data_IF_551268444350
#
_entry.id   IF_551268444350
#
_cell.length_a   1.000
_cell.length_b   1.000
_cell.length_c   1.000
_cell.angle_alpha   90.00
_cell.angle_beta   90.00
_cell.angle_gamma   90.00
#
_symmetry.space_group_name_H-M   'P 1'
#
loop_
_entity.id
_entity.type
_entity.pdbx_description
1 polymer ?
#
# COMPACT_ATOMS: atom_id res chain seq x y z
N UNK A 1 -38.52 21.26 40.93
CA UNK A 1 -37.92 21.72 40.35
C UNK A 1 -36.03 21.42 39.89
N UNK A 2 -36.39 20.47 38.72
CA UNK A 2 -35.19 20.18 38.62
C UNK A 2 -34.23 20.75 36.92
N UNK A 3 -33.79 21.42 36.78
CA UNK A 3 -32.72 22.29 35.62
C UNK A 3 -31.81 21.03 35.70
N UNK A 4 -32.61 20.79 33.68
CA UNK A 4 -31.48 19.74 33.36
C UNK A 4 -30.32 20.77 32.68
N UNK A 5 -29.34 20.38 32.44
CA UNK A 5 -28.02 20.91 31.89
C UNK A 5 -27.70 20.73 30.36
N UNK A 6 -27.73 21.89 29.86
CA UNK A 6 -27.53 22.18 28.36
C UNK A 6 -26.70 21.48 27.38
N UNK A 7 -27.34 20.11 26.91
CA UNK A 7 -26.14 19.76 25.63
C UNK A 7 -25.47 20.17 24.96
N UNK A 8 -23.96 19.51 24.91
CA UNK A 8 -23.31 20.45 24.31
C UNK A 8 -22.95 20.41 22.94
N UNK A 9 -22.56 21.51 21.67
CA UNK A 9 -22.78 21.55 21.01
C UNK A 9 -22.12 20.74 19.62
N UNK A 10 -22.59 20.10 19.64
CA UNK A 10 -21.66 19.54 18.05
C UNK A 10 -21.01 20.25 16.69
N UNK A 11 -19.47 20.05 16.79
CA UNK A 11 -18.87 21.20 15.91
C UNK A 11 -19.29 20.34 14.74
N UNK A 12 -19.46 21.57 14.42
CA UNK A 12 -19.37 21.08 12.64
C UNK A 12 -18.89 21.14 11.74
N UNK A 13 -18.61 20.01 11.46
CA UNK A 13 -17.68 19.55 10.20
C UNK A 13 -16.96 20.53 9.15
N UNK A 14 -16.00 21.30 9.43
CA UNK A 14 -15.31 22.16 8.67
C UNK A 14 -14.66 21.21 7.41
N UNK A 15 -15.48 21.86 6.17
CA UNK A 15 -15.12 21.22 5.23
C UNK A 15 -13.56 21.74 4.40
N UNK A 16 -12.70 20.26 4.85
CA UNK A 16 -11.79 20.79 4.25
C UNK A 16 -11.07 20.52 2.91
N UNK A 17 -10.75 22.05 2.94
CA UNK A 17 -10.29 22.32 1.22
C UNK A 17 -8.95 21.86 1.81
N UNK A 18 -8.58 20.91 1.12
CA UNK A 18 -7.38 20.61 0.55
C UNK A 18 -6.99 20.08 -0.32
N UNK A 19 -5.62 21.06 -1.28
CA UNK A 19 -5.80 21.13 -2.48
C UNK A 19 -5.37 19.57 -3.39
N UNK A 20 -5.33 19.20 -4.30
CA UNK A 20 -4.88 18.13 -4.92
C UNK A 20 -3.22 17.80 -4.52
N UNK A 21 -3.07 17.36 -3.26
CA UNK A 21 -1.98 16.58 -3.04
C UNK A 21 -2.02 15.31 -3.77
N UNK A 22 -0.94 15.10 -4.14
CA UNK A 22 -0.93 13.46 -4.62
C UNK A 22 -1.24 12.28 -3.42
N UNK A 23 -2.02 11.98 -3.44
CA UNK A 23 -2.63 11.35 -2.47
C UNK A 23 -1.31 10.16 -1.71
N UNK A 24 -0.78 10.53 -0.84
CA UNK A 24 0.19 9.84 -0.67
C UNK A 24 -0.75 8.30 -0.13
N UNK A 25 -0.14 7.16 -0.65
CA UNK A 25 -0.56 6.31 -0.45
C UNK A 25 0.16 5.28 0.66
N UNK A 26 0.08 4.84 2.35
CA UNK A 26 0.99 4.69 3.20
C UNK A 26 -0.36 3.33 3.86
N UNK A 27 0.58 2.27 3.72
CA UNK A 27 0.17 0.77 4.43
C UNK A 27 0.92 0.48 5.39
N UNK A 28 0.33 -0.36 6.10
CA UNK A 28 1.22 -1.18 7.36
C UNK A 28 1.40 -2.45 6.67
N UNK A 29 2.20 -3.74 7.42
CA UNK A 29 2.09 -4.63 6.38
C UNK A 29 0.79 -5.62 6.84
N UNK A 30 0.53 -5.04 8.02
CA UNK A 30 -1.07 -5.95 8.24
C UNK A 30 -1.79 -5.53 7.43
N UNK A 31 -2.45 -4.32 7.19
CA UNK A 31 -3.21 -3.57 6.24
C UNK A 31 -3.00 -4.40 4.54
N UNK A 32 -1.57 -4.60 4.11
CA UNK A 32 -1.49 -5.14 2.80
C UNK A 32 -1.92 -6.72 2.76
N UNK A 33 -1.11 -7.26 3.83
CA UNK A 33 -2.12 -8.57 4.10
C UNK A 33 -3.47 -8.90 3.68
N UNK A 34 -4.31 -8.46 4.91
CA UNK A 34 -5.78 -8.33 4.53
C UNK A 34 -6.05 -7.61 3.43
N UNK A 35 -5.76 -7.01 2.95
CA UNK A 35 -6.33 -6.11 1.59
C UNK A 35 -5.96 -7.71 0.83
N UNK A 36 -4.62 -8.00 0.36
CA UNK A 36 -4.09 -8.89 -0.39
C UNK A 36 -5.25 -10.62 -0.36
N UNK A 37 -5.23 -10.49 0.97
CA UNK A 37 -6.14 -12.14 1.07
C UNK A 37 -7.59 -12.23 0.95
N UNK A 38 -7.70 -10.60 1.10
CA UNK A 38 -9.31 -9.99 0.55
C UNK A 38 -9.46 -9.84 -1.21
N UNK A 39 -8.43 -9.79 -1.87
CA UNK A 39 -8.69 -9.49 -3.01
C UNK A 39 -8.26 -11.04 -3.84
N UNK A 40 -7.60 -12.12 -3.48
CA UNK A 40 -7.44 -13.44 -3.92
C UNK A 40 -7.94 -14.22 -3.27
N UNK A 41 -8.51 -14.06 -1.74
CA UNK A 41 -9.40 -15.09 -0.86
C UNK A 41 -8.26 -15.92 -0.28
N UNK A 42 -7.35 -16.06 -0.56
CA UNK A 42 -5.90 -16.91 -0.10
C UNK A 42 -5.48 -16.25 1.46
N UNK A 43 -5.01 -17.21 2.19
CA UNK A 43 -4.17 -16.68 3.02
C UNK A 43 -3.36 -16.69 2.90
N UNK A 44 -2.06 -15.69 3.60
CA UNK A 44 -0.72 -15.37 3.30
C UNK A 44 -0.28 -15.77 4.57
N UNK A 45 1.06 -16.27 4.50
CA UNK A 45 1.93 -16.40 5.41
C UNK A 45 3.16 -15.30 5.49
N UNK A 46 2.46 -14.88 6.74
CA UNK A 46 3.25 -13.39 7.57
C UNK A 46 4.86 -13.29 6.99
N UNK A 47 5.30 -14.37 7.56
CA UNK A 47 6.82 -14.09 7.43
C UNK A 47 7.31 -14.33 6.13
N UNK A 48 6.85 -14.45 5.16
CA UNK A 48 6.67 -14.87 4.08
C UNK A 48 6.84 -13.58 3.13
N UNK A 49 5.64 -13.05 3.61
CA UNK A 49 4.82 -12.11 3.23
C UNK A 49 5.85 -10.68 3.22
N UNK A 50 6.03 -10.90 4.27
CA UNK A 50 7.21 -9.44 4.84
C UNK A 50 8.41 -9.48 4.34
N UNK A 51 8.93 -10.35 4.58
CA UNK A 51 10.26 -11.33 3.75
C UNK A 51 10.23 -10.65 2.28
N UNK A 52 9.25 -11.12 1.80
CA UNK A 52 8.92 -10.59 0.30
C UNK A 52 9.14 -8.67 0.09
N UNK A 53 8.01 -8.38 0.98
CA UNK A 53 8.13 -7.05 1.19
C UNK A 53 9.33 -6.66 1.38
N UNK A 54 9.89 -6.65 2.01
CA UNK A 54 11.41 -6.47 1.98
C UNK A 54 12.57 -6.38 1.10
N UNK A 55 12.13 -7.61 0.04
CA UNK A 55 13.13 -7.73 -0.99
C UNK A 55 12.57 -6.78 -1.83
N UNK A 56 11.26 -6.32 -2.33
CA UNK A 56 10.97 -5.43 -2.97
C UNK A 56 11.35 -3.70 -2.41
N UNK A 57 11.63 -3.53 -1.13
CA UNK A 57 12.14 -2.15 -0.82
C UNK A 57 13.45 -2.43 -1.05
N UNK A 58 14.47 -3.00 -1.15
CA UNK A 58 15.80 -3.43 -1.55
C UNK A 58 15.90 -3.33 -2.90
N UNK A 59 14.76 -3.47 -3.67
CA UNK A 59 14.52 -3.80 -5.13
C UNK A 59 13.81 -2.18 -5.53
N UNK A 60 14.20 -1.12 -4.84
CA UNK A 60 13.13 0.17 -5.04
C UNK A 60 11.75 0.18 -5.54
N UNK A 61 11.62 -1.25 -5.53
CA UNK A 61 9.64 -1.40 -6.14
C UNK A 61 8.71 -0.39 -4.75
N UNK A 62 8.78 -0.84 -3.87
CA UNK A 62 8.21 -0.06 -2.59
C UNK A 62 9.15 0.71 -1.93
N UNK A 63 8.90 1.64 -0.78
CA UNK A 63 9.82 2.26 0.25
C UNK A 63 9.05 2.28 1.74
N UNK A 64 10.61 1.39 2.34
CA UNK A 64 10.35 1.28 3.69
C UNK A 64 10.20 2.69 4.30
N UNK A 65 9.31 3.05 5.14
CA UNK A 65 9.10 4.06 6.14
C UNK A 65 9.16 4.68 7.37
N UNK A 66 9.03 3.89 8.15
CA UNK A 66 9.23 3.47 9.68
C UNK A 66 8.68 2.37 10.11
N UNK A 67 8.64 2.63 11.33
CA UNK A 67 7.52 1.24 12.03
C UNK A 67 6.73 1.77 13.12
N UNK A 68 5.50 1.60 13.04
CA UNK A 68 4.19 1.81 13.55
C UNK A 68 4.42 1.97 15.49
N UNK A 69 4.22 2.36 15.75
CA UNK A 69 3.94 2.44 17.32
C UNK A 69 3.60 0.39 18.14
N UNK A 70 2.80 -0.08 17.10
CA UNK A 70 2.24 -1.49 17.47
C UNK A 70 3.27 -2.10 17.25
N UNK A 71 4.14 -1.94 16.16
CA UNK A 71 5.89 -2.80 15.91
C UNK A 71 5.28 -3.41 14.31
N UNK A 72 4.51 -2.81 13.35
CA UNK A 72 4.64 -3.07 12.45
C UNK A 72 4.96 -2.09 11.28
N UNK A 73 5.66 -1.96 10.26
CA UNK A 73 5.92 -1.81 9.09
C UNK A 73 5.13 -1.08 8.41
N UNK A 74 5.50 0.36 8.25
CA UNK A 74 4.68 0.73 7.43
C UNK A 74 5.60 1.44 6.20
N UNK A 75 4.63 1.25 4.65
CA UNK A 75 5.17 1.43 3.19
C UNK A 75 4.68 2.40 2.70
N UNK A 76 5.39 2.96 2.12
CA UNK A 76 4.64 4.10 1.00
C UNK A 76 4.86 3.57 -0.27
N UNK A 77 3.36 3.56 -1.01
CA UNK A 77 2.92 2.40 -2.25
C UNK A 77 2.53 4.06 -3.17
N UNK A 78 3.12 5.30 -2.49
CA UNK A 78 2.58 6.29 -4.01
C UNK A 78 3.19 6.18 -5.20
N UNK A 79 4.41 5.73 -5.16
CA UNK A 79 5.03 5.45 -6.40
C UNK A 79 5.03 3.66 -7.18
N UNK A 80 4.71 3.08 -5.92
CA UNK A 80 4.84 1.42 -6.07
C UNK A 80 3.94 0.87 -7.34
N UNK A 81 2.65 1.63 -7.75
CA UNK A 81 1.90 1.04 -8.91
C UNK A 81 2.75 1.27 -10.15
N UNK A 82 3.30 2.63 -10.54
CA UNK A 82 4.38 2.57 -11.48
C UNK A 82 5.60 2.20 -11.31
N UNK A 83 6.12 1.99 -10.27
CA UNK A 83 7.36 1.02 -10.21
C UNK A 83 7.19 -0.61 -10.53
N UNK A 84 6.35 -0.82 -10.16
CA UNK A 84 6.18 -2.40 -10.67
C UNK A 84 5.99 -2.72 -11.79
N UNK A 85 4.53 -1.55 -12.50
CA UNK A 85 4.12 -1.69 -13.88
C UNK A 85 4.97 -1.35 -14.78
N UNK A 86 5.98 -0.63 -14.45
CA UNK A 86 7.27 -0.47 -15.53
C UNK A 86 8.39 -2.01 -15.94
N UNK A 87 8.11 -2.70 -14.12
CA UNK A 87 9.40 -3.95 -13.89
C UNK A 87 8.54 -5.00 -14.48
N UNK A 88 7.57 -5.04 -14.57
CA UNK A 88 6.54 -6.38 -15.38
C UNK A 88 6.36 -5.98 -16.67
N UNK A 89 6.25 -5.26 -17.05
CA UNK A 89 6.29 -4.56 -18.48
C UNK A 89 7.78 -4.91 -19.36
N UNK A 90 8.93 -4.56 -18.87
CA UNK A 90 10.45 -4.91 -18.96
C UNK A 90 10.39 -6.37 -19.05
N UNK A 91 10.06 -7.28 -17.83
CA UNK A 91 10.04 -8.50 -17.96
C UNK A 91 9.53 -9.24 -19.20
N UNK A 92 8.41 -9.02 -19.51
CA UNK A 92 7.21 -9.46 -20.30
C UNK A 92 8.01 -9.05 -21.79
N UNK A 93 8.37 -7.81 -22.29
CA UNK A 93 9.10 -7.56 -23.68
C UNK A 93 10.13 -8.13 -23.61
N UNK A 94 11.35 -8.91 -22.57
CA UNK A 94 12.01 -9.38 -22.70
C UNK A 94 11.66 -11.04 -22.42
N UNK A 95 10.55 -11.35 -21.98
CA UNK A 95 10.16 -12.70 -22.39
C UNK A 95 9.72 -12.97 -23.70
N UNK A 96 9.09 -11.76 -24.63
CA UNK A 96 8.51 -12.04 -25.85
C UNK A 96 9.91 -12.15 -27.00
N UNK A 97 10.75 -11.44 -26.30
CA UNK A 97 12.09 -11.50 -27.12
C UNK A 97 12.60 -12.74 -27.23
N UNK A 98 12.67 -13.49 -26.29
CA UNK A 98 13.58 -14.40 -26.10
C UNK A 98 12.84 -15.61 -26.37
N UNK A 99 11.14 -15.72 -26.94
CA UNK A 99 10.36 -16.43 -27.43
C UNK A 99 10.58 -16.60 -29.38
N UNK A 100 10.34 -15.16 -29.75
CA UNK A 100 11.04 -14.87 -31.16
C UNK A 100 12.37 -15.74 -31.81
N UNK A 101 13.48 -15.00 -30.75
CA UNK A 101 14.69 -16.15 -30.70
C UNK A 101 14.55 -17.14 -30.87
N UNK A 102 13.84 -17.99 -30.13
CA UNK A 102 13.96 -19.28 -30.16
C UNK A 102 13.30 -19.79 -31.63
N UNK A 103 12.70 -19.13 -32.02
CA UNK A 103 11.30 -19.49 -33.49
C UNK A 103 11.96 -18.81 -34.47
N UNK A 104 13.09 -18.48 -34.38
CA UNK A 104 13.71 -18.08 -35.95
C UNK A 104 15.22 -19.76 -36.04
#
# INVERSE_FOLDING_TARGET
MTERPPTPSTPTPTASIAAAAEERTVATTSQLTASIEDAIGLRLNDAIFEDLLLELDRRNYLEWETISRGGDYVWDLSDAPERLGEALAEALVARMQAWLEETD
#
